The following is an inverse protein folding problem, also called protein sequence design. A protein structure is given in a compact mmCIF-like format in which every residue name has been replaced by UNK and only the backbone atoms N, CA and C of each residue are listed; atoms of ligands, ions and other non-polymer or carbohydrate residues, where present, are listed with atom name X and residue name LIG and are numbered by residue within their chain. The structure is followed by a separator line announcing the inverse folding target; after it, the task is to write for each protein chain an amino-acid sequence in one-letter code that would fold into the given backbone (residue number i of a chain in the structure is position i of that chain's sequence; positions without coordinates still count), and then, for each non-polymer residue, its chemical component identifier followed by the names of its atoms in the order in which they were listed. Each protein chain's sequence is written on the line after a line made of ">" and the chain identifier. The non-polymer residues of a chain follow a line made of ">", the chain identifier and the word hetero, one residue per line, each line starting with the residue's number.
data_IF_077249201398
#
_entry.id   IF_077249201398
#
_cell.length_a   1.000
_cell.length_b   1.000
_cell.length_c   1.000
_cell.angle_alpha   90.00
_cell.angle_beta   90.00
_cell.angle_gamma   90.00
#
_symmetry.space_group_name_H-M   'P 1'
#
loop_
_entity.id
_entity.type
_entity.pdbx_description
1 polymer ?
#
# COMPACT_ATOMS: atom_id res chain seq x y z
N UNK A 1 5.10 3.45 -13.25
CA UNK A 1 5.09 4.65 -13.90
C UNK A 1 6.45 4.66 -14.52
N UNK A 2 6.63 5.47 -15.34
CA UNK A 2 7.26 5.70 -16.21
C UNK A 2 8.59 6.40 -15.81
N UNK A 3 9.85 6.43 -16.35
CA UNK A 3 11.39 7.08 -15.67
C UNK A 3 11.13 8.60 -15.71
N UNK A 4 10.29 9.22 -16.38
CA UNK A 4 9.87 10.77 -16.84
C UNK A 4 9.22 11.31 -15.79
N UNK A 5 8.28 10.35 -15.34
CA UNK A 5 7.24 10.79 -14.25
C UNK A 5 7.56 10.64 -12.82
N UNK A 6 8.33 9.19 -12.56
CA UNK A 6 9.09 9.21 -12.02
C UNK A 6 10.37 10.62 -11.67
N UNK A 7 11.01 10.89 -12.25
CA UNK A 7 11.94 11.79 -11.71
C UNK A 7 11.30 13.29 -12.02
N UNK A 8 10.29 13.09 -12.45
CA UNK A 8 9.39 14.75 -12.06
C UNK A 8 8.94 14.38 -10.54
N UNK A 9 8.40 13.26 -9.98
CA UNK A 9 7.73 13.40 -9.00
C UNK A 9 8.82 13.37 -7.92
N UNK A 10 10.06 12.54 -8.21
CA UNK A 10 11.27 12.49 -6.95
C UNK A 10 12.07 14.16 -6.91
N UNK A 11 11.77 14.56 -7.99
CA UNK A 11 12.22 15.97 -7.70
C UNK A 11 11.54 16.62 -7.18
N UNK A 12 10.17 17.03 -7.54
CA UNK A 12 9.44 17.46 -6.71
C UNK A 12 9.17 17.48 -4.94
N UNK A 13 9.21 16.10 -4.73
CA UNK A 13 9.18 15.57 -3.20
C UNK A 13 10.45 15.95 -2.86
N UNK A 14 11.72 16.21 -2.86
CA UNK A 14 13.07 16.22 -2.71
C UNK A 14 13.33 17.64 -2.27
N UNK A 15 12.60 18.55 -3.51
CA UNK A 15 12.91 19.79 -3.19
C UNK A 15 12.13 20.62 -2.45
N UNK A 16 10.77 19.85 -2.13
CA UNK A 16 9.80 20.58 -1.22
C UNK A 16 10.21 20.42 0.17
N UNK A 17 10.17 21.79 0.81
CA UNK A 17 10.21 21.79 2.24
C UNK A 17 9.13 22.24 3.14
N UNK A 18 7.66 21.92 2.61
CA UNK A 18 6.31 21.77 3.00
C UNK A 18 6.43 20.41 4.30
N UNK A 19 5.44 20.77 4.91
CA UNK A 19 5.02 20.06 6.05
C UNK A 19 4.20 18.65 5.65
N UNK A 20 3.73 19.15 4.42
CA UNK A 20 2.67 18.28 3.78
C UNK A 20 2.64 18.06 2.41
N UNK A 21 2.39 16.63 2.02
CA UNK A 21 2.84 16.57 0.45
C UNK A 21 1.47 15.76 0.27
N UNK A 22 0.69 15.58 -0.85
CA UNK A 22 -0.48 14.77 -1.01
C UNK A 22 0.12 14.64 -2.52
N UNK A 23 -0.10 13.33 -2.81
CA UNK A 23 -0.10 12.41 -3.45
C UNK A 23 -1.42 11.85 -4.26
N UNK A 24 -2.31 12.40 -4.82
CA UNK A 24 -2.96 11.95 -5.75
C UNK A 24 -2.97 10.84 -6.95
N UNK A 25 -3.07 9.41 -6.80
CA UNK A 25 -2.88 8.60 -7.26
C UNK A 25 -3.90 7.93 -7.97
N UNK A 26 -4.58 7.46 -9.18
CA UNK A 26 -5.68 6.21 -9.32
C UNK A 26 -5.78 4.75 -8.48
N UNK A 27 -4.43 4.12 -8.28
CA UNK A 27 -4.73 3.00 -7.62
C UNK A 27 -3.59 3.13 -6.11
N UNK A 28 -4.91 1.82 -5.29
CA UNK A 28 -4.35 1.46 -4.14
C UNK A 28 -3.05 1.11 -4.21
N UNK A 29 -2.41 1.73 -3.01
CA UNK A 29 -1.32 1.53 -2.45
C UNK A 29 -0.91 0.51 -1.35
N UNK A 30 -1.69 0.92 -0.48
CA UNK A 30 -1.54 -0.26 0.90
C UNK A 30 -1.85 -1.74 0.04
N UNK A 31 -1.13 -2.55 0.99
CA UNK A 31 -0.72 -3.81 0.73
C UNK A 31 -1.99 -5.07 0.82
N UNK A 32 -2.97 -5.60 -0.15
CA UNK A 32 -4.22 -6.02 0.01
C UNK A 32 -3.43 -7.45 0.02
N UNK A 33 -2.45 -8.17 0.28
CA UNK A 33 -1.91 -9.71 0.95
C UNK A 33 -3.13 -9.79 1.65
N UNK A 34 -4.07 -11.10 0.87
CA UNK A 34 -4.86 -12.14 1.57
C UNK A 34 -4.31 -13.36 2.03
N UNK A 35 -3.65 -13.73 1.75
CA UNK A 35 -2.60 -14.63 2.13
C UNK A 35 -1.40 -14.59 2.34
N UNK A 36 -0.37 -14.71 3.65
CA UNK A 36 1.39 -14.57 3.73
C UNK A 36 1.57 -15.75 3.83
N UNK A 37 2.34 -16.25 2.46
CA UNK A 37 3.05 -17.03 2.37
C UNK A 37 4.65 -16.85 2.67
N UNK A 38 5.16 -15.88 3.79
CA UNK A 38 6.48 -15.37 3.28
C UNK A 38 6.96 -16.03 4.92
N UNK A 39 5.70 -16.65 5.53
CA UNK A 39 5.45 -17.25 6.78
C UNK A 39 6.72 -18.33 7.01
N UNK A 40 8.02 -18.38 8.26
CA UNK A 40 8.84 -19.32 8.41
C UNK A 40 8.15 -20.66 7.65
N UNK A 41 7.26 -21.32 8.33
CA UNK A 41 6.75 -22.48 7.75
C UNK A 41 6.38 -22.85 6.33
N UNK A 42 6.13 -21.88 5.71
CA UNK A 42 6.51 -21.75 3.95
C UNK A 42 7.19 -21.83 2.88
N UNK A 43 8.25 -20.92 3.84
CA UNK A 43 9.58 -20.56 3.39
C UNK A 43 10.26 -21.79 3.52
N UNK A 44 10.04 -23.00 4.22
CA UNK A 44 10.48 -24.53 4.39
C UNK A 44 9.93 -25.03 2.93
N UNK A 45 9.11 -25.07 2.34
CA UNK A 45 8.53 -25.51 0.86
C UNK A 45 9.23 -24.79 -0.20
N UNK A 46 8.86 -23.26 0.51
CA UNK A 46 9.66 -22.21 -0.94
C UNK A 46 10.66 -21.79 -0.35
N UNK A 47 11.94 -22.13 -0.34
CA UNK A 47 12.99 -21.17 0.06
C UNK A 47 13.26 -20.15 -1.05
N UNK A 48 13.13 -20.24 -2.73
CA UNK A 48 13.81 -18.80 -3.41
C UNK A 48 12.80 -18.57 -3.43
N UNK A 49 11.40 -18.09 -2.62
CA UNK A 49 10.28 -17.46 -3.13
C UNK A 49 10.75 -15.69 -3.21
N UNK A 50 10.55 -15.40 -4.14
CA UNK A 50 10.81 -13.45 -3.64
C UNK A 50 9.87 -13.03 -2.38
N UNK A 51 10.29 -12.08 -2.05
CA UNK A 51 10.39 -10.97 -0.62
C UNK A 51 8.68 -10.93 -0.95
N UNK A 52 8.11 -10.85 0.19
CA UNK A 52 6.72 -10.61 0.34
C UNK A 52 5.73 -11.71 -0.08
N UNK A 53 6.09 -13.00 -0.12
CA UNK A 53 5.48 -13.71 -0.70
C UNK A 53 4.15 -13.92 -0.50
N UNK A 54 2.79 -14.70 -1.44
CA UNK A 54 1.27 -14.60 -1.06
C UNK A 54 0.49 -14.60 -1.67
N UNK A 55 -0.81 -14.37 -1.55
CA UNK A 55 -1.84 -14.15 -2.72
C UNK A 55 -2.64 -12.88 -2.33
N UNK A 56 -2.42 -12.14 -3.37
CA UNK A 56 -3.19 -10.80 -3.45
C UNK A 56 -4.38 -10.64 -3.84
N UNK A 57 -4.98 -9.96 -3.41
CA UNK A 57 -7.04 -10.00 -4.05
C UNK A 57 -6.78 -8.64 -5.09
N UNK A 58 -6.00 -8.17 -5.65
CA UNK A 58 -5.82 -7.44 -6.70
C UNK A 58 -4.88 -6.58 -7.26
N UNK A 59 -4.26 -7.56 -8.31
CA UNK A 59 -3.08 -7.36 -9.44
C UNK A 59 -3.15 -5.97 -10.33
N UNK A 60 -4.28 -5.43 -10.23
CA UNK A 60 -4.24 -3.53 -11.12
C UNK A 60 -4.08 -2.67 -10.14
N UNK A 61 -4.04 -2.85 -8.82
CA UNK A 61 -3.58 -2.36 -7.55
C UNK A 61 -1.87 -2.00 -7.25
N UNK A 62 -1.72 -1.20 -6.58
CA UNK A 62 -0.48 -1.21 -5.85
C UNK A 62 0.58 -2.89 -5.93
N UNK A 63 0.06 -4.06 -5.99
CA UNK A 63 0.15 -4.67 -5.94
C UNK A 63 0.85 -5.86 -6.68
N UNK A 64 0.49 -5.18 -7.67
CA UNK A 64 0.49 -5.45 -8.92
C UNK A 64 2.07 -4.97 -9.68
N UNK A 65 2.09 -3.77 -8.71
CA UNK A 65 3.17 -3.31 -9.36
C UNK A 65 4.18 -3.07 -8.24
N UNK A 66 4.67 -3.77 -7.55
CA UNK A 66 5.32 -4.24 -6.31
C UNK A 66 6.77 -2.98 -5.95
N UNK A 67 7.35 -3.43 -6.95
CA UNK A 67 8.94 -2.65 -7.14
C UNK A 67 8.68 -1.59 -7.09
N UNK A 68 7.83 -1.29 -8.42
CA UNK A 68 7.95 0.48 -8.33
C UNK A 68 7.09 1.36 -7.37
N UNK A 69 6.19 0.24 -6.41
CA UNK A 69 5.68 0.93 -5.19
C UNK A 69 6.79 1.38 -4.34
N UNK A 70 7.50 -0.18 -3.93
CA UNK A 70 8.66 0.38 -3.02
C UNK A 70 9.48 1.18 -3.25
N UNK A 71 9.95 1.57 -4.55
CA UNK A 71 10.97 2.07 -5.21
C UNK A 71 9.85 3.56 -4.19
N UNK A 72 9.15 3.77 -4.79
CA UNK A 72 8.01 4.92 -4.21
C UNK A 72 8.15 5.40 -2.80
N UNK A 73 8.01 4.27 -1.75
CA UNK A 73 7.88 4.34 -0.42
C UNK A 73 9.07 4.38 0.01
N UNK A 74 10.08 4.23 -0.29
CA UNK A 74 11.68 4.54 0.15
C UNK A 74 12.52 5.43 -0.25
N UNK A 75 11.77 6.39 -1.45
CA UNK A 75 12.11 7.63 -1.62
C UNK A 75 11.59 8.70 -0.46
N UNK A 76 9.94 8.41 -0.32
CA UNK A 76 9.22 8.92 0.42
C UNK A 76 10.32 9.20 2.35
N UNK A 77 10.26 7.40 2.96
CA UNK A 77 11.15 7.20 3.29
C UNK A 77 12.78 8.32 3.93
N UNK A 78 13.65 8.36 2.99
CA UNK A 78 14.60 8.67 2.55
C UNK A 78 15.07 9.82 2.46
N UNK A 79 14.62 10.44 1.19
CA UNK A 79 14.55 11.70 0.87
C UNK A 79 13.53 12.65 0.60
N UNK A 80 12.15 12.84 1.81
CA UNK A 80 11.12 13.21 1.43
C UNK A 80 11.27 13.83 2.81
N UNK A 81 10.91 15.75 2.95
CA UNK A 81 11.32 16.06 4.26
C UNK A 81 9.68 16.88 4.45
N UNK A 82 8.91 16.07 5.30
CA UNK A 82 7.27 15.62 6.10
C UNK A 82 6.72 15.22 5.63
N UNK A 83 5.10 15.10 6.15
CA UNK A 83 4.36 14.07 6.04
C UNK A 83 3.62 13.85 4.48
N UNK A 84 3.68 12.60 3.92
CA UNK A 84 3.21 12.32 3.27
C UNK A 84 1.79 11.82 2.82
N UNK A 85 0.49 12.03 2.48
CA UNK A 85 -0.59 11.19 2.51
C UNK A 85 -0.93 11.39 1.21
N UNK A 86 -1.54 9.65 0.67
CA UNK A 86 -2.02 9.36 -0.09
C UNK A 86 -3.19 9.22 -0.41
N UNK A 87 -3.92 9.89 -1.65
CA UNK A 87 -5.42 9.65 -1.93
C UNK A 87 -5.53 8.77 -3.75
N UNK A 88 -6.40 8.06 -3.09
CA UNK A 88 -6.64 6.60 -4.38
C UNK A 88 -7.57 6.28 -4.37
N UNK A 89 -8.58 5.50 -5.40
CA UNK A 89 -9.49 5.31 -5.75
C UNK A 89 -9.18 3.94 -6.21
N UNK A 90 -10.42 3.77 -7.40
CA UNK A 90 -10.70 2.42 -8.80
C UNK A 90 -11.10 1.30 -7.96
N UNK A 91 -10.65 1.36 -7.00
CA UNK A 91 -11.36 -0.29 -6.22
C UNK A 91 -13.00 -0.50 -6.06
N UNK A 92 -13.68 1.13 -5.42
CA UNK A 92 -14.86 1.13 -4.99
C UNK A 92 -15.02 0.26 -4.06
N UNK A 93 -13.90 0.33 -3.01
CA UNK A 93 -13.96 0.36 -1.48
C UNK A 93 -13.58 1.69 -0.82
N UNK A 94 -13.66 1.30 0.71
CA UNK A 94 -13.24 1.89 1.30
C UNK A 94 -12.31 1.99 2.45
N UNK A 95 -11.29 2.57 2.23
CA UNK A 95 -10.13 1.90 3.57
C UNK A 95 -9.43 3.42 3.57
N UNK A 96 -8.70 3.33 4.68
CA UNK A 96 -7.49 4.07 5.25
C UNK A 96 -6.66 3.23 5.91
N UNK A 97 -5.61 3.24 5.74
CA UNK A 97 -4.16 2.64 6.52
C UNK A 97 -2.82 4.05 5.96
N UNK A 98 -1.88 2.56 6.92
CA UNK A 98 -0.29 3.26 7.04
C UNK A 98 0.04 2.23 5.88
N UNK A 99 0.72 3.01 5.38
CA UNK A 99 1.93 3.03 4.00
C UNK A 99 3.01 2.26 4.54
N UNK A 100 3.67 1.29 4.67
CA UNK A 100 5.21 0.87 5.23
C UNK A 100 5.58 0.21 3.60
N UNK A 101 7.14 0.60 3.75
CA UNK A 101 7.65 -0.06 2.70
C UNK A 101 7.84 -1.62 2.98
N UNK A 102 8.21 -2.49 3.71
CA UNK A 102 8.56 -3.76 3.89
C UNK A 102 7.47 -4.15 4.57
N UNK A 103 6.28 -4.94 4.63
CA UNK A 103 4.57 -5.31 5.16
C UNK A 103 5.66 -6.49 6.31
N UNK A 104 6.59 -7.03 5.63
CA UNK A 104 6.93 -8.19 6.43
C UNK A 104 7.95 -7.65 7.47
N UNK A 105 8.86 -6.69 7.94
CA UNK A 105 9.58 -5.87 8.81
C UNK A 105 8.91 -6.20 10.34
N UNK A 106 9.99 -6.50 10.89
CA UNK A 106 10.09 -6.76 12.33
C UNK A 106 9.25 -5.65 12.83
N UNK A 107 9.81 -4.17 12.31
CA UNK A 107 8.78 -3.49 13.03
C UNK A 107 8.60 -2.64 11.66
N UNK A 108 7.45 -1.93 11.73
CA UNK A 108 6.54 -1.09 10.54
C UNK A 108 6.62 0.16 11.21
N UNK A 109 7.42 0.88 9.70
CA UNK A 109 7.45 1.96 10.32
C UNK A 109 6.69 2.65 8.79
N UNK A 110 5.55 3.48 9.32
CA UNK A 110 4.76 3.81 8.35
C UNK A 110 5.79 5.04 7.93
N UNK A 111 5.91 5.27 6.10
CA UNK A 111 6.57 6.59 5.42
C UNK A 111 5.23 7.43 5.05
N UNK A 112 4.13 7.11 4.95
CA UNK A 112 3.18 7.78 4.69
C UNK A 112 1.36 7.20 5.09
N UNK A 113 0.38 7.98 4.81
CA UNK A 113 -1.08 7.36 5.13
C UNK A 113 -1.44 7.49 3.66
N UNK A 114 -2.57 6.66 3.74
CA UNK A 114 -3.25 5.94 2.62
C UNK A 114 -5.04 6.09 3.08
N UNK A 115 -5.44 7.23 2.48
CA UNK A 115 -7.09 7.23 2.49
C UNK A 115 -7.40 6.78 0.93
N UNK A 116 -8.39 6.20 1.09
CA UNK A 116 -8.94 5.38 -0.56
C UNK A 116 -11.18 5.54 -0.38
N UNK A 117 -11.04 6.68 -0.57
CA UNK A 117 -12.31 6.69 -0.92
C UNK A 117 -13.38 6.12 -1.58
N UNK A 118 -14.19 5.85 -0.92
CA UNK A 118 -15.42 4.95 -1.43
C UNK A 118 -16.04 5.69 -3.18
N UNK A 119 -16.81 4.65 -4.01
CA UNK A 119 -17.57 5.56 -5.42
C UNK A 119 -18.58 6.29 -5.12
N UNK A 120 -18.65 7.02 -5.99
CA UNK A 120 -19.61 7.89 -6.44
C UNK A 120 -20.98 7.06 -6.25
N UNK A 121 -20.93 6.28 -7.47
CA UNK A 121 -22.02 5.34 -7.93
C UNK A 121 -21.67 3.75 -8.12
N UNK A 122 -20.77 3.62 -7.86
CA UNK A 122 -20.30 2.36 -8.22
C UNK A 122 -20.77 1.50 -6.83
N UNK A 123 -21.20 0.24 -7.16
CA UNK A 123 -21.79 -0.40 -5.37
C UNK A 123 -20.56 -0.69 -4.85
N UNK A 124 -20.45 -0.01 -3.23
CA UNK A 124 -19.56 -0.75 -2.74
C UNK A 124 -19.34 -2.31 -2.18
N UNK A 125 -18.72 -3.05 -2.14
CA UNK A 125 -18.30 -4.07 -1.70
C UNK A 125 -17.83 -4.31 -0.55
N UNK A 126 -18.23 -3.42 0.22
CA UNK A 126 -17.77 -3.56 1.73
C UNK A 126 -18.27 -4.82 2.74
N UNK A 127 -19.53 -5.26 2.44
CA UNK A 127 -20.26 -6.55 2.48
C UNK A 127 -19.13 -7.87 1.80
N UNK A 128 -17.98 -7.53 1.85
CA UNK A 128 -16.92 -8.29 0.70
C UNK A 128 -16.39 -8.85 1.77
N UNK A 129 -15.32 -8.23 2.25
CA UNK A 129 -14.74 -7.91 3.73
C UNK A 129 -15.37 -8.08 4.90
N UNK A 130 -16.35 -8.17 4.77
CA UNK A 130 -17.19 -8.47 6.64
C UNK A 130 -16.83 -10.17 6.92
N UNK A 131 -16.35 -10.85 6.30
CA UNK A 131 -16.11 -12.23 6.75
C UNK A 131 -14.46 -12.57 6.64
N UNK A 132 -14.11 -11.69 6.17
CA UNK A 132 -11.89 -11.96 6.24
C UNK A 132 -11.41 -11.99 7.49
N UNK A 133 -11.67 -12.35 7.95
CA UNK A 133 -10.71 -12.09 9.39
C UNK A 133 -9.16 -11.94 8.87
N UNK A 134 -8.64 -10.62 9.42
CA UNK A 134 -7.04 -10.23 8.27
C UNK A 134 -6.38 -11.65 9.36
N UNK A 135 -6.10 -12.70 8.14
CA UNK A 135 -5.12 -13.74 8.39
C UNK A 135 -3.75 -13.43 7.90
N UNK A 136 -3.87 -12.10 7.53
CA UNK A 136 -1.85 -11.49 7.45
C UNK A 136 -2.15 -10.46 8.52
N UNK A 137 -0.84 -9.98 8.56
CA UNK A 137 -0.45 -8.57 9.22
C UNK A 137 -0.81 -7.68 8.22
N UNK A 138 -0.43 -7.98 6.94
CA UNK A 138 -0.78 -6.99 6.04
C UNK A 138 -2.17 -6.49 5.37
N UNK A 139 -3.26 -7.03 6.00
CA UNK A 139 -4.94 -6.35 6.07
C UNK A 139 -5.10 -6.04 7.24
N UNK A 140 -3.99 -6.08 8.49
CA UNK A 140 -4.36 -5.49 9.32
C UNK A 140 -3.90 -3.70 9.88
N UNK A 141 -3.14 -3.24 8.57
CA UNK A 141 -3.31 -2.07 7.93
C UNK A 141 -4.40 -1.52 7.57
N UNK A 142 -4.72 -1.95 7.00
CA UNK A 142 -6.56 -2.42 5.96
C UNK A 142 -7.86 -1.85 6.28
N UNK A 143 -7.86 -2.73 7.60
CA UNK A 143 -8.89 -3.17 8.45
C UNK A 143 -9.38 -2.05 9.47
N UNK A 144 -8.35 -1.05 9.72
CA UNK A 144 -8.71 -0.16 10.36
C UNK A 144 -10.34 0.78 10.46
N UNK A 145 -10.06 1.04 9.08
CA UNK A 145 -11.44 1.97 8.86
C UNK A 145 -12.68 0.98 8.68
N UNK A 146 -12.87 -0.23 9.15
CA UNK A 146 -13.95 -0.74 8.85
C UNK A 146 -15.14 -0.25 10.04
N UNK A 147 -15.07 0.36 10.73
CA UNK A 147 -16.15 1.22 11.69
C UNK A 147 -16.45 1.99 11.65
N UNK A 148 -17.41 3.14 10.82
CA UNK A 148 -17.85 3.79 11.16
C UNK A 148 -19.26 3.42 11.02
#
# INVERSE_FOLDING_TARGET
>A
MGAEQYAWLSAGLRNSTRPWHVLCNQLMMMHWRVVDLDEPFWRLFFPDAPPNHGIYANFDQGDGYAVERRRLLDLIRDEVSGDVVVISGDTHLHFNGSLVVDPDAAWRDPVAVEVLPGSLSAGCADGLLSGITPASRALTDVAGGLFI
#
